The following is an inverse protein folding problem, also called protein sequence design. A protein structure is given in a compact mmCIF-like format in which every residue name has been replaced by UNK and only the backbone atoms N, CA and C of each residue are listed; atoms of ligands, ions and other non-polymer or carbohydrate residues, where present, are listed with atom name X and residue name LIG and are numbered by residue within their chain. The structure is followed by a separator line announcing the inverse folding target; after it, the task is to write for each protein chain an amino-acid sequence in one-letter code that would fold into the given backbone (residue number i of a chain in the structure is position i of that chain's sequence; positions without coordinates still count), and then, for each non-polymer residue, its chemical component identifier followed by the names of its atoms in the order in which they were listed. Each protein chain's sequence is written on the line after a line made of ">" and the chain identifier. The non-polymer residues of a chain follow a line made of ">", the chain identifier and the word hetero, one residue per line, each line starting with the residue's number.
data_IF_179343165619
#
_entry.id   IF_179343165619
#
_cell.length_a   1.000
_cell.length_b   1.000
_cell.length_c   1.000
_cell.angle_alpha   90.00
_cell.angle_beta   90.00
_cell.angle_gamma   90.00
#
_symmetry.space_group_name_H-M   'P 1'
#
loop_
_entity.id
_entity.type
_entity.pdbx_description
1 polymer ?
#
# COMPACT_ATOMS: atom_id res chain seq x y z
N UNK A 1 -9.01 2.01 29.50
CA UNK A 1 -7.10 2.28 29.58
C UNK A 1 -7.38 3.71 29.89
N UNK A 2 -6.25 3.79 30.46
CA UNK A 2 -5.62 5.40 30.83
C UNK A 2 -4.30 6.15 29.85
N UNK A 3 -4.20 6.85 29.68
CA UNK A 3 -2.89 7.51 28.89
C UNK A 3 -2.20 8.20 29.93
N UNK A 4 -1.33 8.38 29.76
CA UNK A 4 -0.20 8.96 30.69
C UNK A 4 1.04 9.35 29.88
N UNK A 5 1.56 10.71 29.32
CA UNK A 5 2.94 10.85 28.71
C UNK A 5 3.21 9.95 28.15
N UNK A 6 2.57 9.72 26.87
CA UNK A 6 2.58 8.99 25.56
C UNK A 6 2.88 7.02 25.84
N UNK A 7 2.32 7.25 26.75
CA UNK A 7 2.41 5.65 27.58
C UNK A 7 0.69 5.13 27.56
N UNK A 8 0.59 4.19 27.26
CA UNK A 8 -1.02 3.29 27.46
C UNK A 8 -0.82 2.37 28.65
N UNK A 9 -1.93 2.67 29.70
CA UNK A 9 -1.57 1.43 30.71
C UNK A 9 -3.12 1.14 30.58
N UNK A 10 -3.11 -0.53 30.53
CA UNK A 10 -3.77 -1.12 30.53
C UNK A 10 -4.55 -1.76 31.97
N UNK A 11 -5.35 -0.80 32.53
CA UNK A 11 -6.01 -0.98 33.66
C UNK A 11 -6.92 -2.52 34.00
N UNK A 12 -7.26 -3.48 32.57
CA UNK A 12 -8.02 -4.96 33.01
C UNK A 12 -9.35 -4.00 33.63
N UNK A 13 -9.65 -3.47 33.85
CA UNK A 13 -11.12 -3.01 34.29
C UNK A 13 -12.23 -2.66 33.46
N UNK A 14 -13.55 -3.71 33.28
CA UNK A 14 -14.87 -2.73 32.89
C UNK A 14 -14.94 -2.61 33.58
N UNK A 15 -15.97 -1.13 32.97
CA UNK A 15 -16.69 -0.33 33.17
C UNK A 15 -17.63 0.19 32.21
N UNK A 16 -18.96 0.17 33.07
CA UNK A 16 -20.38 0.93 31.87
C UNK A 16 -20.19 1.67 30.87
N UNK A 17 -20.41 2.21 29.98
CA UNK A 17 -19.97 3.15 28.90
C UNK A 17 -19.46 2.53 27.36
N UNK A 18 -19.48 3.75 26.89
CA UNK A 18 -18.28 3.64 25.63
C UNK A 18 -16.95 3.80 25.64
N UNK A 19 -16.03 3.85 24.80
CA UNK A 19 -14.55 4.26 24.93
C UNK A 19 -14.85 5.62 23.92
N UNK A 20 -14.37 6.93 24.61
CA UNK A 20 -14.28 8.10 23.99
C UNK A 20 -13.15 8.46 23.03
N UNK A 21 -11.89 7.33 23.06
CA UNK A 21 -10.94 7.45 22.06
C UNK A 21 -10.75 6.23 21.66
N UNK A 22 -10.05 6.14 20.97
CA UNK A 22 -9.13 4.60 20.01
C UNK A 22 -7.95 4.76 20.52
N UNK A 23 -7.61 3.87 20.72
CA UNK A 23 -5.67 3.17 21.46
C UNK A 23 -5.42 2.50 19.98
N UNK A 24 -5.39 2.52 18.64
CA UNK A 24 -4.91 1.78 18.15
C UNK A 24 -2.96 2.15 17.57
N UNK A 25 -3.77 3.29 17.33
CA UNK A 25 -2.39 3.83 16.83
C UNK A 25 -0.79 3.94 18.35
N UNK A 26 -1.55 4.15 18.92
CA UNK A 26 -0.79 3.68 20.33
C UNK A 26 -0.71 2.13 20.86
N UNK A 27 -1.05 1.34 20.17
CA UNK A 27 -0.43 -0.22 20.44
C UNK A 27 0.06 -0.34 18.86
N UNK A 28 0.13 0.49 17.98
CA UNK A 28 0.52 0.00 16.89
C UNK A 28 2.66 0.48 17.42
N UNK A 29 2.63 2.15 18.16
CA UNK A 29 3.56 2.32 18.69
C UNK A 29 4.38 1.53 19.56
N UNK A 30 3.64 0.55 20.49
CA UNK A 30 4.19 -0.22 21.62
C UNK A 30 4.73 -1.72 20.46
N UNK A 31 4.09 -1.93 19.70
CA UNK A 31 3.99 -3.58 18.82
C UNK A 31 5.79 -3.05 18.16
N UNK A 32 6.19 -1.90 18.15
CA UNK A 32 7.84 -1.37 17.43
C UNK A 32 7.27 -0.92 16.21
N UNK A 33 6.44 -0.72 15.50
CA UNK A 33 5.97 -0.05 13.91
C UNK A 33 6.68 1.14 14.18
N UNK A 34 7.50 1.49 12.67
CA UNK A 34 8.25 2.79 12.80
C UNK A 34 7.36 3.57 12.83
N UNK A 35 8.68 4.47 13.16
CA UNK A 35 8.37 6.13 13.90
C UNK A 35 7.55 7.07 12.31
N UNK A 36 7.99 7.16 11.50
CA UNK A 36 7.31 7.49 10.19
C UNK A 36 5.78 6.90 9.81
N UNK A 37 5.56 5.71 10.19
CA UNK A 37 4.27 5.28 9.81
C UNK A 37 3.35 5.94 10.73
N UNK A 38 3.78 6.12 12.03
CA UNK A 38 3.27 6.00 13.86
C UNK A 38 2.72 7.76 12.90
N UNK A 39 3.62 8.49 12.72
CA UNK A 39 3.67 10.15 12.79
C UNK A 39 2.50 9.83 11.19
N UNK A 40 2.97 9.44 10.28
CA UNK A 40 1.49 9.78 8.84
C UNK A 40 -0.07 8.99 9.36
N UNK A 41 0.29 8.32 10.41
CA UNK A 41 -1.18 7.87 10.67
C UNK A 41 -1.77 8.58 11.79
N UNK A 42 -1.03 9.33 12.65
CA UNK A 42 -1.48 10.61 13.74
C UNK A 42 -1.94 11.60 12.54
N UNK A 43 -1.38 11.97 11.74
CA UNK A 43 -1.77 12.88 10.79
C UNK A 43 -3.21 12.45 9.76
N UNK A 44 -3.21 11.68 9.61
CA UNK A 44 -4.56 11.43 8.80
C UNK A 44 -5.77 10.96 9.80
N UNK A 45 -5.33 10.50 11.06
CA UNK A 45 -6.39 10.79 12.37
C UNK A 45 -6.90 11.83 12.35
N UNK A 46 -5.95 13.00 12.17
CA UNK A 46 -6.69 14.48 12.75
C UNK A 46 -7.24 15.30 11.40
N UNK A 47 -7.20 14.77 10.28
CA UNK A 47 -7.95 15.30 9.23
C UNK A 47 -9.22 14.44 8.88
N UNK A 48 -9.38 13.11 9.33
CA UNK A 48 -10.25 11.99 9.32
C UNK A 48 -11.45 12.86 10.53
N UNK A 49 -10.95 13.14 11.88
CA UNK A 49 -11.89 13.46 12.87
C UNK A 49 -12.35 15.51 12.80
N UNK A 50 -11.55 15.91 12.14
CA UNK A 50 -11.56 17.32 11.76
C UNK A 50 -12.84 17.25 10.57
N UNK A 51 -12.69 16.35 9.49
CA UNK A 51 -13.88 16.35 8.19
C UNK A 51 -14.88 15.33 9.01
N UNK A 52 -14.96 14.44 10.08
CA UNK A 52 -16.11 13.96 10.95
C UNK A 52 -16.85 15.28 11.49
N UNK A 53 -16.33 16.31 12.31
CA UNK A 53 -16.69 17.13 12.51
C UNK A 53 -17.14 17.87 11.28
N UNK A 54 -16.79 18.20 10.49
CA UNK A 54 -17.74 19.24 9.36
C UNK A 54 -18.62 18.31 8.49
N UNK A 55 -18.62 17.18 8.42
CA UNK A 55 -19.29 16.29 7.40
C UNK A 55 -20.69 15.51 8.13
N UNK A 56 -21.70 16.09 9.50
CA UNK A 56 -22.51 16.17 10.04
C UNK A 56 -23.58 16.72 8.89
N UNK A 57 -23.19 17.27 7.73
CA UNK A 57 -24.21 17.55 6.86
C UNK A 57 -24.05 16.90 5.58
N UNK A 58 -23.13 16.33 5.34
CA UNK A 58 -22.88 16.19 3.90
C UNK A 58 -21.87 14.38 3.75
N UNK A 59 -22.43 13.49 3.47
CA UNK A 59 -22.12 12.19 3.30
C UNK A 59 -21.19 12.26 1.74
N UNK A 60 -21.02 12.88 0.94
CA UNK A 60 -20.39 12.72 -0.60
C UNK A 60 -18.75 12.56 -0.72
N UNK A 61 -18.40 12.95 0.21
CA UNK A 61 -16.79 13.61 -0.41
C UNK A 61 -15.92 13.01 0.22
N UNK A 62 -16.10 11.74 1.27
CA UNK A 62 -14.84 10.55 1.55
C UNK A 62 -14.95 9.57 0.50
N UNK A 63 -15.51 9.48 -0.36
CA UNK A 63 -14.91 8.44 -1.80
C UNK A 63 -14.10 9.16 -2.74
N UNK A 64 -14.19 10.70 -2.32
CA UNK A 64 -13.12 11.44 -3.46
C UNK A 64 -11.97 11.91 -2.92
N UNK A 65 -11.56 12.25 -1.63
CA UNK A 65 -10.45 11.77 -1.16
C UNK A 65 -9.81 10.66 -1.13
N UNK A 66 -10.42 9.52 -0.42
CA UNK A 66 -9.80 8.20 -1.23
C UNK A 66 -9.11 7.98 -2.52
N UNK A 67 -9.66 8.30 -3.37
CA UNK A 67 -9.31 8.22 -4.47
C UNK A 67 -7.89 8.98 -4.85
N UNK A 68 -7.90 10.42 -4.45
CA UNK A 68 -7.30 10.98 -4.55
C UNK A 68 -5.85 11.47 -3.57
N UNK A 69 -6.25 10.66 -2.39
CA UNK A 69 -4.97 9.96 -1.79
C UNK A 69 -4.00 8.57 -2.94
N UNK A 70 -4.40 7.83 -3.49
CA UNK A 70 -4.25 7.02 -4.42
C UNK A 70 -3.57 7.64 -5.51
N UNK A 71 -3.37 9.27 -5.59
CA UNK A 71 -2.45 10.24 -6.92
C UNK A 71 -1.40 10.06 -6.57
N UNK A 72 -1.45 10.65 -5.07
CA UNK A 72 0.27 10.98 -4.84
C UNK A 72 1.09 9.57 -5.71
N UNK A 73 2.41 9.72 -6.34
CA UNK A 73 3.06 9.44 -6.78
C UNK A 73 4.07 8.72 -5.65
N UNK A 74 3.72 7.68 -4.25
CA UNK A 74 4.46 7.50 -3.08
C UNK A 74 4.82 6.28 -4.23
N UNK A 75 5.76 6.04 -4.03
CA UNK A 75 6.63 4.57 -4.16
C UNK A 75 5.67 3.72 -3.36
N UNK A 76 5.15 3.08 -4.27
CA UNK A 76 4.12 2.07 -3.62
C UNK A 76 4.81 0.77 -3.49
N UNK A 77 5.99 0.41 -2.71
CA UNK A 77 6.95 -0.37 -2.97
C UNK A 77 6.43 -1.82 -2.93
N UNK A 78 6.14 -2.40 -4.15
CA UNK A 78 5.22 -3.54 -4.59
C UNK A 78 6.38 -4.37 -3.64
N UNK A 79 5.71 -4.76 -2.78
CA UNK A 79 6.13 -6.13 -2.14
C UNK A 79 6.82 -7.29 -2.39
N UNK A 80 6.04 -7.36 -3.64
CA UNK A 80 6.70 -8.68 -4.80
C UNK A 80 7.00 -7.91 -6.37
N UNK A 81 7.81 -6.94 -6.29
CA UNK A 81 8.44 -6.74 -7.11
C UNK A 81 10.16 -6.39 -6.55
N UNK A 82 10.46 -7.70 -6.48
CA UNK A 82 11.99 -8.00 -6.25
C UNK A 82 12.44 -7.15 -7.78
N UNK A 83 13.63 -6.02 -7.41
CA UNK A 83 14.43 -4.79 -8.41
C UNK A 83 13.87 -5.52 -9.85
N UNK A 84 13.06 -4.99 -10.14
CA UNK A 84 12.86 -5.29 -12.14
C UNK A 84 13.65 -5.86 -12.57
N UNK A 85 14.21 -7.13 -12.60
CA UNK A 85 15.70 -8.01 -13.57
C UNK A 85 14.86 -7.40 -14.58
N UNK A 86 16.24 -6.28 -15.16
CA UNK A 86 15.86 -5.22 -16.34
C UNK A 86 15.96 -6.40 -17.70
N UNK A 87 16.50 -7.61 -17.44
CA UNK A 87 16.31 -8.56 -18.39
C UNK A 87 14.60 -9.16 -18.53
N UNK A 88 14.18 -9.55 -17.45
CA UNK A 88 13.05 -10.09 -17.49
C UNK A 88 12.18 -8.96 -17.72
N UNK A 89 12.41 -7.53 -17.46
CA UNK A 89 11.13 -6.74 -17.87
C UNK A 89 10.87 -6.80 -19.85
N UNK A 90 12.66 -6.67 -20.27
CA UNK A 90 12.81 -6.70 -21.55
C UNK A 90 12.59 -7.81 -22.07
N UNK A 91 12.09 -9.12 -21.55
CA UNK A 91 11.07 -10.19 -22.08
C UNK A 91 9.95 -9.83 -21.90
N UNK A 92 9.35 -9.25 -20.94
CA UNK A 92 8.39 -8.81 -20.85
C UNK A 92 7.33 -8.41 -22.00
N UNK A 93 8.51 -7.39 -22.41
CA UNK A 93 8.07 -6.36 -23.35
C UNK A 93 8.00 -6.89 -24.70
N UNK A 94 8.87 -7.30 -25.15
CA UNK A 94 9.12 -8.43 -26.30
C UNK A 94 7.54 -9.20 -26.23
N UNK A 95 7.89 -10.03 -25.32
CA UNK A 95 6.48 -10.89 -25.49
C UNK A 95 4.98 -9.97 -26.02
N UNK A 96 4.84 -8.94 -24.94
CA UNK A 96 3.63 -8.16 -24.96
C UNK A 96 3.50 -8.13 -26.77
N UNK A 97 4.62 -7.43 -27.49
CA UNK A 97 4.53 -7.44 -28.92
C UNK A 97 4.53 -8.32 -29.87
N UNK A 98 5.13 -9.53 -29.53
CA UNK A 98 4.94 -10.77 -30.12
C UNK A 98 3.91 -10.77 -30.79
N UNK A 99 3.55 -11.40 -32.24
CA UNK A 99 1.93 -11.80 -32.50
C UNK A 99 2.49 -13.54 -33.14
N UNK A 100 1.99 -14.54 -32.49
CA UNK A 100 2.41 -15.67 -32.45
C UNK A 100 1.97 -16.32 -33.75
N UNK A 101 0.32 -15.46 -33.82
CA UNK A 101 0.02 -15.90 -35.24
C UNK A 101 0.46 -15.63 -36.82
N UNK A 102 0.99 -14.44 -36.63
CA UNK A 102 1.57 -14.12 -38.00
C UNK A 102 3.17 -14.54 -38.19
N UNK A 103 3.63 -15.32 -37.59
CA UNK A 103 5.20 -16.18 -37.59
C UNK A 103 4.65 -17.62 -37.97
N UNK A 104 6.05 -18.16 -38.92
CA UNK A 104 6.18 -19.34 -38.86
C UNK A 104 6.50 -20.02 -37.98
N UNK A 105 6.51 -21.56 -38.06
CA UNK A 105 6.55 -22.10 -37.01
C UNK A 105 8.46 -22.24 -36.77
N UNK A 106 9.26 -22.18 -37.63
CA UNK A 106 10.57 -22.03 -37.77
C UNK A 106 10.52 -20.43 -37.03
N UNK A 107 10.08 -19.68 -37.34
CA UNK A 107 10.82 -17.86 -36.99
C UNK A 107 9.92 -17.89 -34.88
N UNK A 108 8.84 -19.05 -34.87
CA UNK A 108 8.67 -18.94 -33.46
C UNK A 108 9.98 -19.66 -32.53
N UNK A 109 10.25 -20.96 -33.42
CA UNK A 109 11.48 -21.40 -32.71
C UNK A 109 12.86 -20.48 -32.88
N UNK A 110 13.01 -20.07 -33.59
CA UNK A 110 14.44 -18.89 -33.19
C UNK A 110 14.06 -17.84 -32.92
N UNK A 111 13.11 -17.27 -32.05
CA UNK A 111 12.48 -16.37 -31.02
C UNK A 111 12.74 -17.44 -29.87
N UNK A 112 12.16 -18.17 -30.10
CA UNK A 112 11.92 -18.71 -28.04
C UNK A 112 13.46 -19.24 -27.74
N UNK A 113 14.16 -19.49 -28.74
CA UNK A 113 15.57 -19.58 -28.69
C UNK A 113 16.60 -18.30 -27.85
N UNK A 114 16.08 -17.27 -29.04
CA UNK A 114 16.85 -16.20 -28.55
C UNK A 114 16.56 -15.69 -26.96
N UNK A 115 15.25 -15.58 -26.66
CA UNK A 115 14.79 -15.14 -25.55
C UNK A 115 15.05 -16.05 -24.82
N UNK A 116 15.22 -17.33 -24.60
CA UNK A 116 15.78 -18.90 -23.81
C UNK A 116 17.55 -18.40 -23.83
N UNK A 117 18.30 -17.85 -24.48
CA UNK A 117 19.63 -17.37 -24.15
C UNK A 117 19.75 -16.09 -23.62
N UNK A 118 18.57 -15.09 -23.55
CA UNK A 118 18.79 -13.78 -22.59
C UNK A 118 18.80 -14.04 -21.07
N UNK A 119 18.26 -15.65 -21.03
CA UNK A 119 17.73 -16.40 -19.70
C UNK A 119 19.03 -16.59 -19.22
N UNK A 120 19.92 -17.14 -19.60
CA UNK A 120 21.08 -18.09 -19.32
C UNK A 120 22.42 -17.08 -19.24
N UNK A 121 22.45 -15.89 -19.76
CA UNK A 121 23.34 -14.93 -19.69
C UNK A 121 23.43 -14.15 -18.34
#
# INVERSE_FOLDING_TARGET
>A
TAESGNKVIFLRKLTEGGSNHSFGIHVAAMAGMPKEIIARASEILIELETKHINDAEENSTLKQTMKSINQQPGYQLSLFESAPDPIAGKIKTDLQTLNINAMTPIECMMKLNELKKMLEE
#
